data_IF_070906788071
#
_entry.id   IF_070906788071
#
_cell.length_a   1.000
_cell.length_b   1.000
_cell.length_c   1.000
_cell.angle_alpha   90.00
_cell.angle_beta   90.00
_cell.angle_gamma   90.00
#
_symmetry.space_group_name_H-M   'P 1'
#
loop_
_entity.id
_entity.type
_entity.pdbx_description
1 polymer ?
#
# COMPACT_ATOMS: atom_id res chain seq x y z
N UNK A 1 -6.03 -27.94 -42.80
CA UNK A 1 -4.89 -28.38 -42.21
C UNK A 1 -5.62 -28.44 -40.58
N UNK A 2 -5.24 -29.70 -39.39
CA UNK A 2 -5.86 -30.20 -38.77
C UNK A 2 -5.18 -28.75 -37.20
N UNK A 3 -5.99 -28.16 -36.69
CA UNK A 3 -5.59 -27.48 -35.73
C UNK A 3 -4.84 -27.75 -34.55
N UNK A 4 -3.55 -27.21 -34.34
CA UNK A 4 -2.52 -27.77 -33.50
C UNK A 4 -3.12 -27.84 -31.89
N UNK A 5 -2.94 -29.28 -31.40
CA UNK A 5 -3.45 -29.15 -29.82
C UNK A 5 -3.27 -27.75 -29.04
N UNK A 6 -3.93 -27.63 -28.15
CA UNK A 6 -3.64 -26.03 -26.83
C UNK A 6 -2.45 -26.71 -26.20
N UNK A 7 -1.35 -26.18 -26.64
CA UNK A 7 -0.11 -26.35 -25.59
C UNK A 7 -0.84 -26.74 -23.87
N UNK A 8 -0.03 -27.31 -23.12
CA UNK A 8 -0.67 -27.41 -21.73
C UNK A 8 -0.13 -26.08 -21.41
N UNK A 9 -1.53 -25.88 -20.32
CA UNK A 9 -1.22 -24.09 -19.80
C UNK A 9 -0.34 -24.61 -18.31
N UNK A 10 0.42 -23.61 -18.48
CA UNK A 10 1.83 -23.92 -17.29
C UNK A 10 1.35 -23.23 -15.98
N UNK A 11 1.37 -24.35 -14.92
CA UNK A 11 0.70 -23.78 -13.72
C UNK A 11 2.49 -22.98 -13.12
N UNK A 12 1.58 -21.88 -12.41
CA UNK A 12 2.22 -20.64 -12.09
C UNK A 12 3.00 -21.04 -10.41
N UNK A 13 1.43 -21.12 -9.76
CA UNK A 13 1.19 -21.69 -8.45
C UNK A 13 0.39 -23.12 -8.01
N UNK A 14 0.88 -23.32 -6.82
CA UNK A 14 -0.57 -24.23 -6.75
C UNK A 14 -1.95 -24.13 -6.11
N UNK A 15 -2.75 -24.28 -6.48
CA UNK A 15 -4.12 -24.32 -6.32
C UNK A 15 -4.99 -23.52 -4.52
N UNK A 16 -4.26 -24.48 -3.61
CA UNK A 16 -4.23 -24.00 -2.21
C UNK A 16 -3.64 -22.63 -2.20
N UNK A 17 -2.62 -22.58 -2.46
CA UNK A 17 -1.30 -21.00 -2.56
C UNK A 17 -2.26 -20.24 -2.85
N UNK A 18 -2.71 -19.98 -4.47
CA UNK A 18 -3.39 -19.36 -5.05
C UNK A 18 -4.81 -18.63 -4.27
N UNK A 19 -5.99 -19.78 -4.07
CA UNK A 19 -7.16 -19.34 -3.19
C UNK A 19 -6.88 -18.85 -1.65
N UNK A 20 -5.77 -18.80 -1.27
CA UNK A 20 -5.40 -18.11 0.19
C UNK A 20 -5.30 -16.63 -0.53
N UNK A 21 -4.18 -16.53 -1.38
CA UNK A 21 -3.94 -15.16 -1.86
C UNK A 21 -5.11 -14.36 -2.10
N UNK A 22 -6.11 -15.21 -2.54
CA UNK A 22 -7.43 -14.97 -3.48
C UNK A 22 -8.07 -13.90 -2.41
N UNK A 23 -8.27 -15.19 -1.43
CA UNK A 23 -9.38 -14.85 -0.45
C UNK A 23 -9.20 -13.84 0.72
N UNK A 24 -7.42 -13.67 0.68
CA UNK A 24 -6.98 -12.51 1.87
C UNK A 24 -7.24 -11.41 1.08
N UNK A 25 -6.89 -10.88 -0.53
CA UNK A 25 -7.16 -10.04 -1.35
C UNK A 25 -8.87 -9.44 -0.96
N UNK A 26 -9.49 -10.46 -0.80
CA UNK A 26 -11.65 -10.49 -1.16
C UNK A 26 -11.33 -9.60 0.42
N UNK A 27 -10.74 -9.98 1.55
CA UNK A 27 -11.23 -8.85 2.50
C UNK A 27 -10.29 -7.63 2.94
N UNK A 28 -9.89 -7.10 1.81
CA UNK A 28 -9.31 -5.98 1.83
C UNK A 28 -10.59 -5.13 2.22
N UNK A 29 -10.24 -3.66 2.60
CA UNK A 29 -11.45 -3.11 3.22
C UNK A 29 -11.72 -1.72 1.14
N UNK A 30 -12.79 -2.06 1.04
CA UNK A 30 -13.43 -1.27 -0.34
C UNK A 30 -13.44 0.05 -0.56
N UNK A 31 -13.26 0.55 -1.68
CA UNK A 31 -13.46 2.09 -1.60
C UNK A 31 -14.82 2.40 -0.75
N UNK A 32 -14.58 3.76 -0.27
CA UNK A 32 -16.17 4.00 0.05
C UNK A 32 -17.58 4.00 -0.09
N UNK A 33 -17.27 4.05 -1.47
CA UNK A 33 -19.14 3.51 -2.03
C UNK A 33 -18.77 2.35 -2.56
N UNK A 34 -18.47 0.99 -2.16
CA UNK A 34 -18.17 -0.09 -2.65
C UNK A 34 -18.21 -1.06 -1.80
N UNK A 35 -19.57 -2.66 -1.48
CA UNK A 35 -19.57 -3.34 -0.76
C UNK A 35 -18.19 -3.97 -0.26
N UNK A 36 -18.15 -4.45 1.05
CA UNK A 36 -17.18 -5.40 0.72
C UNK A 36 -16.81 -7.07 0.65
N UNK A 37 -15.99 -7.57 0.49
CA UNK A 37 -15.63 -8.76 -0.11
C UNK A 37 -16.55 -9.45 -1.56
N UNK A 38 -16.99 -8.60 -2.30
CA UNK A 38 -17.39 -8.61 -3.76
C UNK A 38 -16.28 -9.12 -4.54
N UNK A 39 -14.99 -8.81 -4.65
CA UNK A 39 -13.93 -9.30 -5.48
C UNK A 39 -13.11 -9.11 -4.49
N UNK A 40 -11.71 -10.09 -5.06
CA UNK A 40 -10.39 -10.01 -4.38
C UNK A 40 -9.51 -8.91 -5.48
N UNK A 41 -8.88 -7.71 -4.80
CA UNK A 41 -8.37 -6.78 -5.43
C UNK A 41 -7.05 -6.47 -4.85
N UNK A 42 -6.19 -5.35 -5.16
CA UNK A 42 -5.57 -4.70 -4.52
C UNK A 42 -4.99 -3.18 -5.12
N UNK A 43 -4.29 -2.56 -4.28
CA UNK A 43 -3.72 -1.44 -5.18
C UNK A 43 -2.61 -1.13 -4.81
N UNK A 44 -2.49 -0.42 -5.93
CA UNK A 44 -0.92 0.19 -6.24
C UNK A 44 -0.41 1.64 -5.83
N UNK A 45 0.31 2.60 -5.70
CA UNK A 45 0.79 4.15 -5.82
C UNK A 45 2.23 3.61 -6.03
N UNK A 46 3.05 4.52 -7.29
CA UNK A 46 4.03 4.84 -7.66
C UNK A 46 4.98 5.37 -6.75
N UNK A 47 6.15 5.82 -6.67
CA UNK A 47 6.96 6.90 -5.93
C UNK A 47 6.46 8.32 -6.80
N UNK A 48 6.67 9.26 -6.19
CA UNK A 48 6.05 10.66 -6.52
C UNK A 48 4.97 10.68 -7.31
N UNK A 49 3.69 9.80 -7.10
CA UNK A 49 2.55 9.81 -7.74
C UNK A 49 2.30 10.34 -8.88
N UNK A 50 3.04 9.62 -9.45
CA UNK A 50 3.37 8.94 -11.54
C UNK A 50 2.24 7.99 -11.55
N UNK A 51 1.66 7.12 -10.97
CA UNK A 51 0.78 6.29 -10.85
C UNK A 51 -0.47 5.76 -10.05
N UNK A 52 -1.18 5.34 -10.43
CA UNK A 52 -2.35 4.58 -9.36
C UNK A 52 -2.87 4.23 -10.40
N UNK A 53 -2.82 2.59 -9.87
CA UNK A 53 -2.96 1.21 -9.79
C UNK A 53 -4.02 0.18 -8.82
N UNK A 54 -4.97 -0.44 -9.51
CA UNK A 54 -5.83 -1.10 -8.93
C UNK A 54 -6.38 -1.97 -9.39
N UNK A 55 -6.06 -3.49 -9.32
CA UNK A 55 -6.28 -4.91 -10.04
C UNK A 55 -7.02 -5.78 -9.07
N UNK A 56 -8.43 -6.63 -9.78
CA UNK A 56 -8.75 -6.96 -9.14
C UNK A 56 -9.70 -8.21 -10.14
N UNK A 57 -10.10 -9.25 -9.60
CA UNK A 57 -10.37 -10.55 -10.38
C UNK A 57 -11.84 -11.47 -9.31
N UNK A 58 -12.54 -11.98 -10.54
CA UNK A 58 -13.49 -13.15 -9.35
C UNK A 58 -12.64 -14.41 -10.13
N UNK A 59 -13.62 -15.31 -10.53
CA UNK A 59 -13.85 -16.61 -11.25
C UNK A 59 -13.70 -16.29 -12.63
N UNK A 60 -14.58 -15.30 -12.99
CA UNK A 60 -14.87 -14.64 -14.95
C UNK A 60 -13.77 -13.72 -14.89
N UNK A 61 -13.40 -13.03 -14.43
CA UNK A 61 -12.86 -11.48 -15.20
C UNK A 61 -11.76 -11.24 -14.34
N UNK A 62 -10.61 -10.93 -15.13
CA UNK A 62 -9.69 -9.83 -13.94
C UNK A 62 -9.35 -8.82 -14.99
N UNK A 63 -9.35 -7.38 -14.17
CA UNK A 63 -9.59 -6.40 -14.91
C UNK A 63 -8.45 -5.76 -13.97
N UNK A 64 -7.92 -4.68 -14.85
CA UNK A 64 -6.48 -3.86 -14.02
C UNK A 64 -6.73 -2.26 -14.59
N UNK A 65 -7.04 -1.56 -13.91
CA UNK A 65 -7.11 -0.16 -13.76
C UNK A 65 -5.96 0.80 -13.45
N UNK A 66 -5.00 1.34 -14.42
CA UNK A 66 -3.83 2.30 -14.26
C UNK A 66 -4.76 3.39 -14.91
N UNK A 67 -4.32 5.20 -13.67
CA UNK A 67 -4.64 6.15 -13.80
C UNK A 67 -3.05 6.43 -14.20
N UNK A 68 -2.65 7.62 -14.94
CA UNK A 68 -1.20 7.87 -14.74
C UNK A 68 -1.37 8.82 -16.03
N UNK A 69 -0.21 10.15 -15.89
CA UNK A 69 0.29 10.36 -17.36
C UNK A 69 0.62 9.88 -18.31
N UNK A 70 0.49 9.70 -19.42
CA UNK A 70 1.26 9.02 -20.55
C UNK A 70 2.89 9.42 -20.77
N UNK A 71 3.26 10.81 -19.94
CA UNK A 71 4.91 11.17 -20.37
C UNK A 71 5.78 10.75 -18.54
N UNK A 72 4.70 9.93 -18.02
CA UNK A 72 5.55 9.83 -16.93
C UNK A 72 5.56 10.57 -15.71
N UNK A 73 5.03 11.91 -15.64
CA UNK A 73 5.11 13.18 -14.54
C UNK A 73 4.45 12.66 -13.48
N UNK A 74 4.78 13.47 -12.67
CA UNK A 74 3.84 13.39 -11.37
C UNK A 74 3.01 13.61 -11.29
N UNK A 75 1.77 13.33 -10.80
CA UNK A 75 0.47 14.28 -10.57
C UNK A 75 0.07 14.07 -9.04
N UNK A 76 0.53 15.37 -8.17
CA UNK A 76 0.35 14.93 -6.81
C UNK A 76 -0.95 14.42 -6.51
N UNK A 77 -1.33 13.89 -5.16
CA UNK A 77 -2.36 13.40 -4.58
C UNK A 77 -3.07 11.89 -5.59
N UNK A 78 -2.55 11.97 -6.42
CA UNK A 78 -2.96 10.86 -7.85
C UNK A 78 -2.47 9.46 -6.62
N UNK A 79 -3.36 8.58 -5.94
CA UNK A 79 -3.05 7.32 -5.25
C UNK A 79 -4.06 6.13 -5.22
N UNK A 80 -3.83 5.03 -5.74
CA UNK A 80 -4.51 4.24 -5.99
C UNK A 80 -5.78 3.79 -5.51
N UNK A 81 -5.74 4.07 -4.02
CA UNK A 81 -7.79 3.52 -3.43
C UNK A 81 -8.22 4.57 -3.89
N UNK A 82 -8.00 5.69 -4.20
CA UNK A 82 -8.49 7.18 -4.32
C UNK A 82 -9.06 7.07 -5.55
N UNK A 83 -8.18 6.84 -6.43
CA UNK A 83 -8.69 7.21 -7.95
C UNK A 83 -8.58 5.79 -8.84
N UNK A 84 -8.13 5.01 -8.85
CA UNK A 84 -8.31 3.40 -9.75
C UNK A 84 -9.17 2.44 -9.04
N UNK A 85 -9.12 2.37 -7.52
CA UNK A 85 -9.96 1.92 -6.93
C UNK A 85 -11.52 2.03 -7.38
N UNK A 86 -12.01 3.25 -7.01
CA UNK A 86 -13.22 3.48 -7.66
C UNK A 86 -13.52 2.77 -8.85
N UNK A 87 -12.77 2.98 -10.06
CA UNK A 87 -13.04 2.64 -11.48
C UNK A 87 -13.27 1.17 -11.77
N UNK A 88 -12.16 0.92 -10.83
CA UNK A 88 -11.95 -0.88 -10.79
C UNK A 88 -13.41 -1.87 -10.23
N UNK A 89 -13.92 -1.09 -9.16
CA UNK A 89 -15.66 -1.92 -8.68
C UNK A 89 -16.51 -1.43 -9.68
N UNK A 90 -16.22 0.09 -10.13
CA UNK A 90 -17.33 0.68 -11.27
C UNK A 90 -17.34 -0.37 -12.63
N UNK A 91 -15.84 -1.21 -13.40
CA UNK A 91 -16.31 -1.62 -14.09
C UNK A 91 -16.49 -2.77 -13.97
N UNK A 92 -16.09 -3.83 -12.48
CA UNK A 92 -16.89 -4.52 -12.25
C UNK A 92 -18.79 -4.65 -12.45
N UNK A 93 -19.20 -3.73 -11.57
CA UNK A 93 -20.21 -3.49 -11.35
C UNK A 93 -21.24 -3.44 -13.64
N UNK A 94 -20.34 -3.14 -14.75
CA UNK A 94 -20.91 -2.80 -15.51
C UNK A 94 -20.63 -4.07 -16.08
N UNK A 95 -19.82 -4.73 -15.78
CA UNK A 95 -19.58 -6.44 -16.18
C UNK A 95 -20.72 -7.13 -16.67
N UNK A 96 -21.34 -7.16 -15.71
CA UNK A 96 -22.59 -7.46 -15.65
C UNK A 96 -22.51 -9.40 -14.84
N UNK A 97 -23.63 -9.28 -13.96
CA UNK A 97 -23.83 -10.31 -13.19
C UNK A 97 -23.20 -10.62 -11.76
N UNK A 98 -23.40 -10.84 -11.01
CA UNK A 98 -22.52 -11.28 -9.52
C UNK A 98 -21.32 -11.53 -9.79
N UNK A 99 -20.36 -10.76 -8.86
CA UNK A 99 -18.69 -11.40 -8.86
C UNK A 99 -18.59 -13.06 -7.73
N UNK A 100 -17.88 -13.54 -8.65
CA UNK A 100 -18.14 -15.29 -8.31
C UNK A 100 -16.25 -15.09 -7.70
N UNK A 101 -16.74 -15.80 -5.79
CA UNK A 101 -15.97 -16.06 -5.42
C UNK A 101 -15.02 -16.88 -6.10
N UNK A 102 -13.77 -17.29 -6.16
CA UNK A 102 -13.21 -19.04 -6.26
C UNK A 102 -13.48 -19.72 -5.49
N UNK A 103 -13.86 -21.04 -6.19
CA UNK A 103 -14.25 -22.30 -5.59
C UNK A 103 -13.16 -22.60 -4.28
N UNK A 104 -13.02 -22.84 -3.03
CA UNK A 104 -12.10 -23.12 -2.35
C UNK A 104 -11.79 -24.24 -2.45
N UNK A 105 -10.48 -24.72 -2.82
CA UNK A 105 -9.75 -26.40 -2.57
C UNK A 105 -9.57 -26.90 -1.45
N UNK A 106 -10.10 -28.26 -1.57
CA UNK A 106 -10.76 -29.18 -0.39
C UNK A 106 -9.13 -29.32 0.59
N UNK A 107 -8.27 -29.18 0.08
CA UNK A 107 -7.02 -29.15 1.00
C UNK A 107 -6.56 -27.79 2.24
N UNK A 108 -7.81 -26.55 1.30
CA UNK A 108 -7.26 -25.42 1.77
C UNK A 108 -7.99 -25.25 3.18
N UNK A 109 -6.75 -25.04 5.01
CA UNK A 109 -7.21 -25.04 5.94
C UNK A 109 -7.51 -23.12 5.78
N UNK A 110 -8.98 -23.22 6.42
CA UNK A 110 -9.51 -22.22 6.89
C UNK A 110 -9.94 -22.22 8.35
N UNK A 111 -8.79 -21.51 9.36
CA UNK A 111 -9.23 -21.57 10.46
C UNK A 111 -9.17 -19.85 10.98
N UNK A 112 -10.11 -19.41 12.38
CA UNK A 112 -9.79 -18.49 13.04
C UNK A 112 -8.75 -18.80 14.30
N UNK A 113 -8.59 -17.92 15.30
CA UNK A 113 -7.66 -18.31 15.84
C UNK A 113 -8.52 -18.88 17.36
N UNK A 114 -9.57 -18.44 17.38
CA UNK A 114 -10.79 -19.32 17.70
C UNK A 114 -11.20 -21.35 17.50
N UNK A 115 -10.81 -21.53 16.67
CA UNK A 115 -10.81 -22.64 15.99
C UNK A 115 -10.00 -23.20 16.31
N UNK A 116 -8.17 -22.75 17.08
CA UNK A 116 -7.12 -23.45 16.77
C UNK A 116 -7.04 -23.93 17.94
N UNK A 117 -6.00 -25.28 18.59
CA UNK A 117 -6.20 -25.55 19.31
C UNK A 117 -5.81 -24.61 20.64
N UNK A 118 -5.95 -25.06 22.03
CA UNK A 118 -5.69 -24.01 22.89
C UNK A 118 -4.07 -23.56 22.65
N UNK A 119 -3.14 -24.46 22.95
CA UNK A 119 -1.26 -23.61 23.16
C UNK A 119 -1.60 -22.89 21.50
N UNK A 120 -2.14 -23.07 20.28
CA UNK A 120 -1.93 -22.24 18.99
C UNK A 120 -3.12 -21.13 19.05
N UNK A 121 -4.39 -20.67 19.76
CA UNK A 121 -4.61 -20.04 19.85
C UNK A 121 -3.74 -18.75 20.37
N UNK A 122 -2.66 -18.59 21.17
CA UNK A 122 -2.41 -17.78 21.67
C UNK A 122 -0.73 -17.59 20.68
N UNK A 123 -0.66 -17.28 19.52
CA UNK A 123 0.38 -17.00 18.68
C UNK A 123 1.20 -15.85 19.42
N UNK A 124 2.45 -15.64 19.77
CA UNK A 124 3.25 -14.86 20.37
C UNK A 124 2.54 -13.46 21.02
N UNK A 125 3.24 -13.31 22.28
CA UNK A 125 2.51 -11.81 22.75
C UNK A 125 3.19 -10.31 22.23
N UNK A 126 4.21 -11.22 21.28
CA UNK A 126 5.18 -9.64 21.12
C UNK A 126 5.12 -9.03 19.83
N UNK A 127 4.48 -9.57 19.01
CA UNK A 127 3.63 -8.37 17.99
C UNK A 127 2.03 -8.06 17.93
N UNK A 128 2.17 -6.96 17.56
CA UNK A 128 0.36 -6.05 17.65
C UNK A 128 -0.26 -6.57 17.04
N UNK A 129 -1.72 -7.02 17.26
CA UNK A 129 -2.56 -7.50 16.35
C UNK A 129 -3.97 -6.13 16.23
N UNK A 130 -3.18 -5.17 17.33
CA UNK A 130 -5.00 -4.27 16.83
C UNK A 130 -4.41 -2.87 16.55
N UNK A 131 -5.25 -2.34 16.37
CA UNK A 131 -4.48 -0.53 16.24
C UNK A 131 -4.25 -0.13 17.19
N UNK A 132 -4.69 -0.52 18.22
CA UNK A 132 -3.88 -0.18 19.69
C UNK A 132 -2.90 -0.38 19.69
N UNK A 133 -2.39 -1.76 19.56
CA UNK A 133 -0.96 -2.35 19.91
C UNK A 133 -0.02 -1.49 18.59
N UNK A 134 -0.35 -0.88 17.23
CA UNK A 134 0.29 -0.21 16.65
C UNK A 134 0.83 1.16 17.59
N UNK A 135 0.28 1.55 19.03
CA UNK A 135 0.88 2.38 19.84
C UNK A 135 2.34 1.85 20.00
N UNK A 136 2.48 0.52 20.53
CA UNK A 136 3.81 0.09 20.65
C UNK A 136 5.22 -0.41 20.03
N UNK A 137 4.72 0.45 18.41
CA UNK A 137 5.91 -0.34 17.54
C UNK A 137 6.72 1.04 17.49
N UNK A 138 8.17 1.08 17.78
CA UNK A 138 9.32 2.19 17.36
C UNK A 138 8.82 3.04 16.59
N UNK A 139 8.90 4.19 16.70
CA UNK A 139 8.46 5.59 15.89
C UNK A 139 9.95 5.01 14.67
N UNK A 140 9.51 4.99 13.23
CA UNK A 140 10.40 4.71 12.61
C UNK A 140 9.92 5.31 11.12
N UNK A 141 11.12 6.14 10.49
CA UNK A 141 10.96 6.76 9.13
C UNK A 141 10.96 5.99 7.89
N UNK A 142 9.84 5.47 7.48
CA UNK A 142 9.42 4.38 6.47
C UNK A 142 9.54 4.99 5.29
N UNK A 143 9.41 6.25 5.04
CA UNK A 143 9.96 7.21 3.79
C UNK A 143 10.15 8.35 4.00
N UNK A 144 11.56 9.10 3.43
CA UNK A 144 11.94 8.21 2.81
C UNK A 144 12.92 7.31 3.59
N UNK A 145 14.02 6.39 2.78
CA UNK A 145 14.68 5.41 3.35
C UNK A 145 16.05 5.85 3.54
N UNK A 146 16.93 6.00 4.44
CA UNK A 146 17.88 6.36 4.99
C UNK A 146 19.09 6.38 3.79
N UNK A 147 19.76 6.88 3.14
CA UNK A 147 20.61 6.66 1.85
C UNK A 147 19.95 7.52 0.58
N UNK A 148 18.63 7.20 0.52
CA UNK A 148 17.77 7.87 -0.70
C UNK A 148 18.64 8.73 -1.38
N UNK A 149 18.18 9.05 -2.80
CA UNK A 149 18.30 9.88 -3.97
C UNK A 149 16.96 9.80 -4.22
N UNK A 150 16.40 11.22 -4.37
CA UNK A 150 14.93 11.36 -4.58
C UNK A 150 15.11 12.59 -5.11
N UNK A 151 14.94 12.14 -6.54
CA UNK A 151 15.26 13.37 -7.86
C UNK A 151 13.51 14.08 -7.48
N UNK A 152 13.79 15.62 -7.86
CA UNK A 152 12.45 16.39 -7.38
C UNK A 152 12.68 17.34 -8.26
N UNK A 153 13.51 17.11 -9.53
CA UNK A 153 13.38 18.22 -10.56
C UNK A 153 13.70 19.66 -10.12
N UNK A 154 14.59 19.48 -9.11
CA UNK A 154 15.15 20.93 -8.31
C UNK A 154 15.76 21.83 -8.99
N UNK A 155 16.45 21.37 -10.04
CA UNK A 155 17.40 21.59 -10.80
C UNK A 155 16.91 23.04 -12.02
N UNK A 156 15.24 22.50 -11.82
CA UNK A 156 14.45 22.97 -13.12
C UNK A 156 13.56 24.38 -12.74
N UNK A 157 13.53 24.84 -11.46
CA UNK A 157 12.87 25.87 -10.50
C UNK A 157 11.61 25.35 -9.93
N UNK A 158 11.53 24.01 -10.09
CA UNK A 158 10.16 23.77 -9.96
C UNK A 158 10.12 23.13 -8.15
N UNK A 159 9.29 23.43 -7.86
CA UNK A 159 8.57 23.08 -6.33
C UNK A 159 8.16 22.30 -5.64
N UNK A 160 8.83 21.18 -5.83
CA UNK A 160 8.84 19.49 -5.66
C UNK A 160 8.07 19.61 -4.18
N UNK A 161 7.03 19.00 -3.62
CA UNK A 161 7.02 18.14 -2.37
C UNK A 161 7.65 16.84 -2.29
N UNK A 162 8.42 16.44 -1.19
CA UNK A 162 8.48 15.35 -0.59
C UNK A 162 7.65 15.04 0.65
N UNK A 163 7.18 13.43 0.26
CA UNK A 163 6.59 12.60 1.00
C UNK A 163 7.09 12.39 2.56
N UNK A 164 6.30 12.57 3.20
CA UNK A 164 7.66 11.79 4.46
C UNK A 164 6.58 10.67 5.49
N UNK A 165 6.79 10.44 5.64
CA UNK A 165 6.15 8.47 6.15
C UNK A 165 6.73 8.59 7.46
N UNK A 166 6.52 7.96 8.32
CA UNK A 166 6.30 7.15 9.53
C UNK A 166 5.74 6.07 10.02
N UNK A 167 6.16 4.92 10.37
CA UNK A 167 5.76 3.76 10.99
C UNK A 167 5.95 4.15 12.92
N UNK A 168 4.73 3.42 13.59
CA UNK A 168 4.54 3.47 14.91
C UNK A 168 4.70 4.99 15.46
N UNK A 169 5.64 4.75 16.37
CA UNK A 169 5.19 6.31 17.51
C UNK A 169 3.98 7.08 18.12
N UNK A 170 3.83 7.54 19.13
CA UNK A 170 2.74 8.67 19.42
C UNK A 170 2.32 9.78 19.07
N UNK A 171 1.20 10.19 18.44
CA UNK A 171 0.98 11.26 17.86
C UNK A 171 0.78 12.44 18.83
N UNK A 172 1.07 13.81 18.56
CA UNK A 172 1.61 14.35 17.81
C UNK A 172 2.88 14.27 17.43
N UNK A 173 3.37 13.70 15.62
CA UNK A 173 4.56 14.05 15.11
C UNK A 173 4.96 15.18 14.71
N UNK A 174 6.24 15.32 15.55
CA UNK A 174 7.11 16.65 15.02
C UNK A 174 8.00 16.05 13.92
N UNK A 175 7.62 16.79 12.21
CA UNK A 175 8.76 16.30 11.76
C UNK A 175 10.03 17.59 11.33
N UNK A 176 10.94 17.34 11.48
CA UNK A 176 12.18 18.29 11.56
C UNK A 176 13.35 18.13 9.90
N UNK A 177 13.74 19.22 9.21
CA UNK A 177 15.39 18.59 8.40
C UNK A 177 15.94 19.63 9.22
N UNK A 178 17.17 19.01 8.84
CA UNK A 178 17.95 19.47 9.46
C UNK A 178 17.95 20.21 10.84
N UNK A 179 17.44 19.83 11.78
CA UNK A 179 16.81 20.13 12.94
C UNK A 179 15.59 21.80 13.12
N UNK A 180 15.35 22.21 11.84
CA UNK A 180 14.15 22.62 11.56
C UNK A 180 12.74 22.35 11.81
N UNK A 181 12.04 22.72 12.76
CA UNK A 181 10.31 22.00 12.29
C UNK A 181 9.79 21.92 11.41
N UNK A 182 9.20 21.41 10.47
CA UNK A 182 8.94 21.79 9.18
C UNK A 182 7.26 21.01 9.22
N UNK A 183 6.83 20.53 10.32
CA UNK A 183 5.18 19.64 10.03
C UNK A 183 5.33 19.46 11.54
N UNK A 184 3.84 19.54 11.96
CA UNK A 184 3.48 18.63 13.07
C UNK A 184 2.21 18.35 12.72
N UNK A 185 1.71 16.82 12.53
CA UNK A 185 1.09 16.17 12.07
C UNK A 185 0.70 14.91 13.18
N UNK A 186 -0.94 14.83 13.10
CA UNK A 186 -1.39 14.05 14.20
C UNK A 186 -1.84 12.37 13.40
N UNK A 187 -1.34 12.51 11.94
CA UNK A 187 -0.65 11.22 11.27
C UNK A 187 0.35 10.72 10.83
N UNK A 188 0.82 9.98 10.80
CA UNK A 188 1.99 9.54 10.47
C UNK A 188 2.23 10.00 8.98
N UNK A 189 2.00 10.88 8.48
CA UNK A 189 2.21 11.08 7.12
C UNK A 189 2.31 12.65 7.20
N UNK A 190 3.39 13.30 6.26
CA UNK A 190 3.35 14.43 6.21
C UNK A 190 3.63 15.19 4.47
N UNK A 191 4.19 16.36 4.21
CA UNK A 191 4.66 16.46 3.37
C UNK A 191 6.05 17.99 3.34
N UNK A 192 7.28 17.82 2.71
CA UNK A 192 7.45 19.01 2.96
C UNK A 192 8.14 19.39 1.58
N UNK A 193 8.54 20.71 1.28
CA UNK A 193 9.11 21.31 0.08
C UNK A 193 10.26 21.26 0.43
N UNK A 194 11.55 21.29 -0.14
CA UNK A 194 12.70 20.94 -0.27
C UNK A 194 13.19 22.76 -1.24
N UNK A 195 13.88 23.53 -0.49
CA UNK A 195 14.45 25.16 -0.78
C UNK A 195 15.36 24.63 -2.10
N UNK A 196 16.31 23.75 -2.14
CA UNK A 196 17.47 23.01 -3.45
C UNK A 196 17.64 21.69 -2.80
N UNK A 197 18.62 21.25 -4.22
CA UNK A 197 18.74 20.14 -4.03
C UNK A 197 20.60 20.16 -3.32
N UNK A 198 20.76 18.61 -2.93
CA UNK A 198 21.68 18.59 -1.67
C UNK A 198 20.95 17.02 -0.24
N UNK A 199 21.72 17.56 0.51
CA UNK A 199 22.04 16.29 1.11
C UNK A 199 21.15 17.07 2.35
N UNK A 200 19.87 16.33 2.78
CA UNK A 200 18.99 17.14 3.93
C UNK A 200 19.12 15.50 5.03
N UNK A 201 19.09 15.90 6.27
CA UNK A 201 18.77 15.39 7.34
C UNK A 201 17.09 15.01 7.80
N UNK A 202 16.65 14.39 7.85
CA UNK A 202 15.26 14.26 7.87
C UNK A 202 15.12 13.58 9.24
N UNK A 203 14.49 14.09 10.15
CA UNK A 203 14.00 13.69 11.74
C UNK A 203 12.83 13.53 11.82
N UNK A 204 12.14 12.66 12.42
CA UNK A 204 10.62 12.44 13.25
C UNK A 204 10.67 12.49 14.57
N UNK A 205 10.01 12.81 15.27
CA UNK A 205 10.04 12.80 16.95
C UNK A 205 8.58 12.67 17.17
N UNK A 206 7.85 11.97 18.05
CA UNK A 206 6.61 11.43 18.86
C UNK A 206 6.65 12.65 20.19
N UNK A 207 5.05 12.54 20.48
CA UNK A 207 4.64 12.95 22.02
C UNK A 207 5.36 12.47 23.17
N UNK A 208 5.83 11.10 23.10
CA UNK A 208 6.88 10.75 23.92
C UNK A 208 8.83 10.56 24.01
N UNK A 209 8.74 11.27 23.20
CA UNK A 209 10.26 11.67 22.59
C UNK A 209 10.78 10.37 22.00
N UNK A 210 10.05 10.38 21.45
CA UNK A 210 11.09 8.96 20.78
C UNK A 210 11.55 9.81 19.32
N UNK A 211 12.17 9.23 18.55
CA UNK A 211 13.05 9.73 17.52
C UNK A 211 13.60 9.01 16.54
N UNK A 212 13.67 9.20 15.05
CA UNK A 212 14.07 7.93 14.56
C UNK A 212 14.59 9.61 13.31
N UNK A 213 15.91 9.33 12.78
CA UNK A 213 15.90 10.10 11.39
C UNK A 213 17.37 9.15 10.44
N UNK A 214 17.13 9.83 9.35
CA UNK A 214 17.94 9.47 7.70
C UNK A 214 18.34 10.48 7.24
N UNK A 215 19.38 9.89 6.73
CA UNK A 215 19.56 11.01 5.39
C UNK A 215 19.57 10.80 4.22
N UNK A 216 18.70 11.73 3.44
CA UNK A 216 18.56 11.96 1.82
C UNK A 216 19.86 12.26 1.57
N UNK A 217 19.99 12.63 -0.28
CA UNK A 217 20.47 13.63 -1.39
C UNK A 217 19.71 13.38 -2.02
N UNK A 218 18.84 14.81 -2.35
CA UNK A 218 17.64 15.64 -3.37
C UNK A 218 18.57 16.03 -4.53
N UNK A 219 17.66 15.92 -5.64
CA UNK A 219 18.20 15.99 -6.62
C UNK A 219 17.83 16.93 -7.92
#
# INVERSE_FOLDING_TARGET
GTPAAPEPERRVADPVAAWYVADILRGAPPPENALPGRISFKTGTSYGYRDAWAVGFDARVTIAVWIGRPDGASVPGLVGRSHAAPILFDAFARFGGEPEALPRPRDALVATTAALPPPLRHIRRDAPKTFAATLGVPLKIAYPPDGARVDLGLGEGAQARLALKALGGQPPLTWMVDGLPVAEAMRRQSEWSPEGAGFARISVMDAAGASDSVVVRLE
#
